data_IF_659320594997
#
_entry.id   IF_659320594997
#
_cell.length_a   1.000
_cell.length_b   1.000
_cell.length_c   1.000
_cell.angle_alpha   90.00
_cell.angle_beta   90.00
_cell.angle_gamma   90.00
#
_symmetry.space_group_name_H-M   'P 1'
#
loop_
_entity.id
_entity.type
_entity.pdbx_description
1 polymer ?
#
# COMPACT_ATOMS: atom_id res chain seq x y z
N UNK A 1 -9.14 -22.24 12.73
CA UNK A 1 -9.95 -20.83 13.06
C UNK A 1 -9.07 -19.47 12.74
N UNK A 2 -9.52 -18.74 11.51
CA UNK A 2 -8.87 -17.96 10.69
C UNK A 2 -8.57 -16.64 11.86
N UNK A 3 -7.71 -16.53 12.23
CA UNK A 3 -7.67 -15.23 13.16
C UNK A 3 -7.99 -13.95 12.49
N UNK A 4 -8.74 -13.25 13.10
CA UNK A 4 -9.31 -11.73 12.45
C UNK A 4 -8.07 -10.60 12.91
N UNK A 5 -7.81 -9.99 12.05
CA UNK A 5 -6.71 -8.97 12.50
C UNK A 5 -6.69 -7.78 12.35
N UNK A 6 -6.65 -6.73 13.29
CA UNK A 6 -6.85 -5.47 12.82
C UNK A 6 -5.95 -4.73 12.42
N UNK A 7 -5.70 -3.98 11.55
CA UNK A 7 -4.40 -3.00 11.01
C UNK A 7 -4.36 -1.70 11.99
N UNK A 8 -3.13 -1.22 12.77
CA UNK A 8 -3.10 -0.14 12.99
C UNK A 8 -2.82 1.02 12.33
N UNK A 9 -3.45 2.08 12.38
CA UNK A 9 -3.94 3.24 11.34
C UNK A 9 -5.10 3.32 9.93
N UNK A 10 -5.41 2.17 10.35
CA UNK A 10 -6.46 1.96 9.41
C UNK A 10 -7.50 2.11 9.72
N UNK A 11 -8.95 2.27 9.61
CA UNK A 11 -10.22 2.15 9.16
C UNK A 11 -10.82 0.85 9.49
N UNK A 12 -10.84 -0.13 10.41
CA UNK A 12 -10.82 -1.80 10.74
C UNK A 12 -12.54 -1.71 10.24
N UNK A 13 -13.18 -1.79 9.48
CA UNK A 13 -14.32 -2.08 9.41
C UNK A 13 -14.99 -3.73 10.06
N UNK A 14 -16.29 -3.57 10.91
CA UNK A 14 -16.26 -4.56 11.69
C UNK A 14 -17.90 -4.54 11.58
N UNK A 15 -18.36 -6.01 11.23
CA UNK A 15 -19.84 -5.86 11.59
C UNK A 15 -20.17 -6.73 12.98
N UNK A 16 -20.73 -5.85 13.64
CA UNK A 16 -21.18 -6.66 15.01
C UNK A 16 -23.04 -7.16 15.51
N UNK A 17 -23.10 -8.19 15.46
CA UNK A 17 -24.20 -8.60 15.70
C UNK A 17 -24.99 -9.43 16.84
N UNK A 18 -25.84 -9.04 17.77
CA UNK A 18 -26.52 -10.56 18.53
C UNK A 18 -27.38 -11.33 17.81
N UNK A 19 -27.35 -12.31 17.70
CA UNK A 19 -28.88 -13.15 17.30
C UNK A 19 -29.82 -12.87 18.33
N UNK A 20 -31.06 -12.77 17.60
CA UNK A 20 -32.18 -12.51 18.49
C UNK A 20 -32.57 -10.94 18.91
N UNK A 21 -31.24 -9.99 18.67
CA UNK A 21 -31.29 -8.86 19.29
C UNK A 21 -30.94 -7.74 18.23
N UNK A 22 -32.30 -6.71 18.27
CA UNK A 22 -31.89 -5.28 17.33
C UNK A 22 -30.77 -4.73 17.71
N UNK A 23 -30.22 -4.28 16.31
CA UNK A 23 -28.79 -3.40 16.44
C UNK A 23 -28.68 -1.93 17.66
N UNK A 24 -30.16 -1.86 17.61
CA UNK A 24 -30.81 -0.88 18.40
C UNK A 24 -30.53 -0.94 20.20
N UNK A 25 -30.60 -2.32 20.18
CA UNK A 25 -30.43 -2.63 21.65
C UNK A 25 -28.93 -3.23 22.12
N UNK A 26 -28.07 -3.02 20.85
CA UNK A 26 -26.62 -3.38 21.13
C UNK A 26 -25.83 -2.43 21.64
N UNK A 27 -25.07 -2.30 22.30
CA UNK A 27 -23.85 -1.51 23.16
C UNK A 27 -22.27 -2.05 23.08
N UNK A 28 -21.47 -1.64 22.27
CA UNK A 28 -20.39 -1.95 22.22
C UNK A 28 -19.07 -0.87 23.11
N UNK A 29 -18.70 -1.59 23.38
CA UNK A 29 -17.72 -1.48 24.14
C UNK A 29 -15.71 -1.41 24.02
N UNK A 30 -15.16 -0.46 23.54
CA UNK A 30 -12.90 -0.54 22.76
C UNK A 30 -12.72 -0.80 24.24
N UNK A 31 -11.27 -1.58 24.59
CA UNK A 31 -10.14 -1.52 24.81
C UNK A 31 -9.04 -1.19 23.66
N UNK A 32 -8.12 -0.35 24.05
CA UNK A 32 -6.81 -0.54 23.16
C UNK A 32 -7.47 0.40 21.68
N UNK A 33 -8.43 0.73 21.47
CA UNK A 33 -9.14 1.88 20.45
C UNK A 33 -10.07 2.60 20.82
N UNK A 34 -10.26 2.90 19.35
CA UNK A 34 -11.42 3.86 19.81
C UNK A 34 -12.57 3.16 18.75
N UNK A 35 -13.99 3.57 18.98
CA UNK A 35 -15.27 2.19 18.15
C UNK A 35 -15.93 3.39 17.34
N UNK A 36 -16.46 3.64 16.09
CA UNK A 36 -17.29 4.67 15.50
C UNK A 36 -18.51 3.65 14.90
N UNK A 37 -19.83 3.77 15.06
CA UNK A 37 -20.94 3.60 14.89
C UNK A 37 -20.90 4.46 13.20
N UNK A 38 -21.46 2.97 12.30
CA UNK A 38 -21.66 3.56 10.69
C UNK A 38 -22.34 2.99 9.96
N UNK A 39 -23.55 3.21 10.21
CA UNK A 39 -24.78 2.86 9.52
C UNK A 39 -24.65 0.93 10.08
N UNK A 40 -24.52 -0.02 9.35
CA UNK A 40 -24.80 -1.19 9.70
C UNK A 40 -23.33 -2.03 10.62
N UNK A 41 -22.27 -0.72 10.38
CA UNK A 41 -21.02 -1.47 10.74
C UNK A 41 -20.29 -0.40 11.90
N UNK A 42 -18.97 -0.53 12.45
CA UNK A 42 -18.27 -0.41 12.95
C UNK A 42 -16.52 -0.20 12.79
N UNK A 43 -16.50 1.67 12.80
CA UNK A 43 -15.10 1.43 12.49
C UNK A 43 -14.11 1.45 13.41
N UNK A 44 -13.47 0.32 13.32
CA UNK A 44 -12.33 0.73 14.61
C UNK A 44 -11.19 1.08 13.95
N UNK A 45 -10.75 1.70 15.45
CA UNK A 45 -9.39 2.28 14.78
C UNK A 45 -8.39 1.92 16.33
N UNK A 46 -7.64 0.96 16.01
CA UNK A 46 -6.83 0.78 17.01
C UNK A 46 -5.73 2.17 17.84
N UNK A 47 -5.11 2.42 18.71
CA UNK A 47 -4.96 3.32 19.20
C UNK A 47 -3.06 3.45 19.05
N UNK A 48 -2.92 1.61 19.16
CA UNK A 48 -1.33 1.01 18.85
C UNK A 48 -1.25 -0.05 18.20
N UNK A 49 0.04 -0.92 18.79
CA UNK A 49 0.19 -2.36 18.19
C UNK A 49 -0.34 -3.17 19.50
N UNK A 50 -1.05 -2.43 20.25
CA UNK A 50 -1.89 -3.51 21.66
C UNK A 50 -2.70 -4.60 20.57
N UNK A 51 -2.88 -5.16 21.75
CA UNK A 51 -4.53 -6.04 21.19
C UNK A 51 -5.69 -5.31 21.43
N UNK A 52 -6.85 -5.08 20.85
CA UNK A 52 -7.81 -4.92 20.95
C UNK A 52 -8.99 -5.69 21.56
N UNK A 53 -9.41 -5.49 22.34
CA UNK A 53 -10.73 -5.91 23.27
C UNK A 53 -12.23 -5.56 23.37
N UNK A 54 -13.13 -6.04 22.24
CA UNK A 54 -14.68 -5.39 22.28
C UNK A 54 -15.13 -6.22 22.99
N UNK A 55 -16.31 -5.74 23.81
CA UNK A 55 -17.25 -5.62 24.27
C UNK A 55 -18.76 -5.86 24.22
N UNK A 56 -19.52 -6.89 23.78
CA UNK A 56 -20.88 -6.83 23.56
C UNK A 56 -21.84 -6.75 24.65
N UNK A 57 -22.41 -5.59 24.76
CA UNK A 57 -23.66 -6.11 25.71
C UNK A 57 -24.96 -5.78 24.60
N UNK A 58 -26.29 -5.93 25.24
CA UNK A 58 -27.51 -6.13 24.57
C UNK A 58 -28.39 -5.76 25.78
N UNK A 59 -29.17 -4.48 25.46
CA UNK A 59 -30.76 -4.33 26.56
C UNK A 59 -31.35 -5.61 26.53
N UNK A 60 -31.61 -6.45 27.36
CA UNK A 60 -32.67 -7.30 28.06
C UNK A 60 -33.48 -6.67 28.52
N UNK A 61 -34.74 -6.36 28.27
CA UNK A 61 -35.97 -6.16 29.07
C UNK A 61 -35.45 -4.43 29.86
N UNK A 62 -34.38 -3.79 29.35
CA UNK A 62 -33.86 -2.65 30.64
C UNK A 62 -32.76 -2.76 31.09
N UNK A 63 -32.09 -4.02 31.15
CA UNK A 63 -30.97 -4.41 31.48
C UNK A 63 -29.50 -4.62 30.59
N UNK A 64 -28.72 -4.01 30.54
CA UNK A 64 -27.75 -4.06 30.02
C UNK A 64 -26.76 -5.87 30.42
N UNK A 65 -27.16 -6.51 29.29
CA UNK A 65 -26.92 -7.79 29.87
C UNK A 65 -25.18 -8.32 28.96
N UNK A 66 -24.07 -8.74 29.35
CA UNK A 66 -22.89 -9.17 28.86
C UNK A 66 -23.24 -10.42 27.39
N UNK A 67 -23.50 -10.06 26.10
CA UNK A 67 -22.94 -10.94 25.28
C UNK A 67 -21.77 -11.50 25.40
N UNK A 68 -20.74 -11.19 25.30
CA UNK A 68 -19.67 -11.56 24.61
C UNK A 68 -18.57 -10.91 24.71
N UNK A 69 -17.62 -11.27 24.82
CA UNK A 69 -15.75 -10.20 24.21
C UNK A 69 -15.01 -10.79 23.18
N UNK A 70 -14.23 -10.41 22.60
CA UNK A 70 -13.25 -11.00 21.44
C UNK A 70 -12.27 -9.72 21.51
N UNK A 71 -11.07 -10.77 21.64
CA UNK A 71 -9.22 -10.11 21.41
C UNK A 71 -9.02 -9.97 19.74
N UNK A 72 -8.70 -9.08 19.47
CA UNK A 72 -7.98 -8.60 18.24
C UNK A 72 -6.82 -8.52 18.09
N UNK A 73 -5.63 -9.22 17.51
CA UNK A 73 -4.48 -8.98 17.45
C UNK A 73 -4.80 -7.41 16.14
N UNK A 74 -3.64 -6.78 16.69
CA UNK A 74 -3.33 -5.20 15.82
C UNK A 74 -1.93 -6.01 15.23
N UNK A 75 -1.62 -5.61 13.52
CA UNK A 75 -0.66 -5.27 13.08
C UNK A 75 -0.73 -3.83 12.70
N UNK A 76 0.67 -3.58 12.35
CA UNK A 76 1.16 -2.63 11.77
C UNK A 76 0.84 -2.88 10.09
N UNK A 77 0.62 -2.24 9.41
CA UNK A 77 0.40 -2.25 8.57
C UNK A 77 1.71 -2.49 7.77
N UNK A 78 1.94 -3.35 6.84
CA UNK A 78 3.43 -3.38 5.92
C UNK A 78 3.91 -1.76 5.21
N UNK A 79 5.36 -1.98 4.98
CA UNK A 79 5.58 -0.68 4.23
C UNK A 79 4.96 -1.25 2.46
N UNK A 80 4.70 0.29 1.68
CA UNK A 80 4.17 -0.19 0.33
C UNK A 80 5.42 -0.90 -0.55
N UNK A 81 4.92 -1.18 -1.63
CA UNK A 81 6.44 -1.68 -2.72
C UNK A 81 5.85 -0.66 -3.81
N UNK A 82 7.34 -0.19 -4.41
CA UNK A 82 7.23 0.88 -5.38
C UNK A 82 7.12 -0.34 -6.42
N UNK A 83 6.17 0.13 -7.90
CA UNK A 83 6.23 -0.90 -9.11
C UNK A 83 6.41 0.23 -10.28
N UNK A 84 6.95 -0.22 -11.11
CA UNK A 84 6.76 0.81 -12.22
C UNK A 84 5.50 0.13 -13.24
N UNK A 85 4.33 1.25 -13.35
CA UNK A 85 3.18 1.09 -14.09
C UNK A 85 3.28 1.48 -15.52
N UNK A 86 2.80 0.92 -16.29
CA UNK A 86 3.00 0.75 -18.21
C UNK A 86 1.95 0.15 -18.59
N UNK A 87 1.98 0.39 -20.24
CA UNK A 87 0.80 -0.22 -20.97
C UNK A 87 1.73 -1.32 -21.92
N UNK A 88 1.19 -2.80 -21.70
CA UNK A 88 1.57 -3.61 -22.32
C UNK A 88 1.59 -3.46 -23.71
N UNK A 89 1.81 -4.56 -24.95
CA UNK A 89 1.27 -4.71 -26.11
C UNK A 89 -0.33 -4.55 -26.67
N UNK A 90 -0.68 -5.32 -25.25
CA UNK A 90 -2.24 -5.68 -26.01
C UNK A 90 -3.03 -4.45 -24.89
N UNK A 91 -2.09 -3.62 -24.59
CA UNK A 91 -3.09 -2.39 -23.95
C UNK A 91 -3.53 -2.20 -22.58
N UNK A 92 -3.09 -3.71 -21.94
CA UNK A 92 -3.13 -4.01 -20.66
C UNK A 92 -2.47 -3.09 -19.20
N UNK A 93 -2.94 -2.87 -18.39
CA UNK A 93 -1.89 -2.08 -17.53
C UNK A 93 -1.25 -2.81 -16.54
N UNK A 94 -0.05 -2.89 -16.83
CA UNK A 94 1.02 -3.82 -15.79
C UNK A 94 1.45 -2.76 -14.13
N UNK A 95 1.77 -3.05 -13.51
CA UNK A 95 2.86 -3.33 -12.39
C UNK A 95 3.88 -4.01 -12.48
N UNK A 96 4.79 -3.70 -12.07
CA UNK A 96 6.36 -4.30 -12.50
C UNK A 96 6.90 -4.02 -11.19
N UNK A 97 7.37 -4.67 -10.58
CA UNK A 97 8.84 -4.37 -9.46
C UNK A 97 9.37 -6.07 -9.80
N UNK A 98 11.08 -5.99 -10.21
CA UNK A 98 11.53 -7.42 -9.82
C UNK A 98 11.72 -7.67 -9.24
N UNK A 99 11.80 -7.81 -8.15
CA UNK A 99 11.67 -8.37 -6.67
C UNK A 99 10.84 -9.54 -6.43
N UNK A 100 9.12 -8.97 -7.25
CA UNK A 100 8.16 -9.84 -6.65
C UNK A 100 7.38 -10.17 -8.22
N UNK A 101 7.96 -9.92 -9.34
CA UNK A 101 7.69 -10.38 -11.29
C UNK A 101 8.59 -11.50 -11.42
N UNK A 102 10.08 -11.33 -10.97
CA UNK A 102 11.13 -11.32 -11.80
C UNK A 102 11.13 -10.19 -13.24
N UNK A 103 12.02 -10.86 -13.99
CA UNK A 103 12.17 -10.00 -15.20
C UNK A 103 11.12 -10.61 -16.14
N UNK A 104 10.58 -11.32 -15.98
CA UNK A 104 9.49 -12.29 -17.29
C UNK A 104 8.51 -10.59 -17.49
N UNK A 105 7.98 -9.97 -17.05
CA UNK A 105 7.02 -8.68 -17.06
C UNK A 105 7.68 -7.58 -17.20
N UNK A 106 9.37 -7.76 -17.36
CA UNK A 106 10.18 -6.07 -17.71
C UNK A 106 9.92 -5.49 -19.01
N UNK A 107 9.62 -4.04 -18.97
CA UNK A 107 8.86 -3.09 -19.72
C UNK A 107 9.79 -2.99 -20.78
N UNK A 108 9.81 -3.11 -22.36
CA UNK A 108 10.44 -2.80 -23.53
C UNK A 108 11.12 -1.32 -23.45
N UNK A 109 11.96 -0.74 -24.29
CA UNK A 109 12.43 0.43 -24.07
C UNK A 109 11.37 1.96 -24.02
N UNK A 110 10.18 0.90 -25.00
CA UNK A 110 8.95 2.33 -25.54
C UNK A 110 8.26 1.98 -24.05
N UNK A 111 7.66 1.09 -23.56
CA UNK A 111 7.29 0.86 -22.45
C UNK A 111 7.69 1.58 -21.13
N UNK A 112 9.02 1.44 -21.11
CA UNK A 112 9.89 2.12 -19.75
C UNK A 112 9.87 3.69 -19.93
N UNK A 113 9.80 4.37 -21.14
CA UNK A 113 9.60 5.91 -21.21
C UNK A 113 8.62 5.88 -21.38
N UNK A 114 7.33 5.48 -21.06
CA UNK A 114 6.07 5.78 -20.78
C UNK A 114 5.93 5.72 -19.19
N UNK A 115 6.49 4.95 -18.89
CA UNK A 115 6.11 4.59 -17.75
C UNK A 115 6.03 5.39 -16.62
N UNK A 116 5.60 5.06 -15.06
CA UNK A 116 5.53 5.63 -13.87
C UNK A 116 5.42 4.94 -12.87
N UNK A 117 5.68 5.18 -11.65
CA UNK A 117 5.96 4.75 -10.56
C UNK A 117 4.52 5.12 -9.83
N UNK A 118 4.17 4.09 -9.12
CA UNK A 118 2.74 3.88 -8.83
C UNK A 118 3.36 3.10 -7.39
N UNK A 119 2.75 2.79 -5.73
CA UNK A 119 2.77 2.65 -5.16
C UNK A 119 1.42 1.55 -4.23
N UNK A 120 1.43 0.96 -3.87
CA UNK A 120 0.77 -0.01 -3.49
C UNK A 120 1.21 -1.06 -2.51
N UNK A 121 0.36 -2.04 -1.63
CA UNK A 121 0.80 -2.98 -1.00
C UNK A 121 1.16 -4.46 -1.96
N UNK A 122 2.25 -5.06 -1.51
CA UNK A 122 2.51 -6.31 -2.44
C UNK A 122 1.85 -7.07 -2.62
N UNK A 123 1.36 -7.63 -1.54
CA UNK A 123 -0.26 -8.81 -1.85
C UNK A 123 -1.03 -8.46 -2.25
N UNK A 124 -1.20 -6.92 -2.86
CA UNK A 124 -2.94 -6.93 -3.67
C UNK A 124 -3.88 -7.24 -2.83
N UNK A 125 -3.82 -7.34 -1.18
CA UNK A 125 -5.31 -7.68 -0.82
C UNK A 125 -5.62 -6.21 -0.07
N UNK A 126 -4.50 -5.90 0.39
CA UNK A 126 -4.74 -4.54 1.04
C UNK A 126 -5.00 -3.30 -0.04
N UNK A 127 -5.90 -2.21 -0.16
CA UNK A 127 -6.15 -1.20 -0.51
C UNK A 127 -5.93 0.31 -0.11
N UNK A 128 -4.72 0.54 -0.24
CA UNK A 128 -4.83 2.39 0.44
C UNK A 128 -4.11 3.16 -0.70
N UNK A 129 -4.43 4.47 -0.85
CA UNK A 129 -4.08 5.37 -1.55
C UNK A 129 -2.89 5.76 -0.97
N UNK A 130 -1.78 5.28 -2.12
CA UNK A 130 -0.39 6.22 -2.03
C UNK A 130 0.13 6.55 -3.47
N UNK A 131 0.89 8.10 -2.85
CA UNK A 131 1.38 8.98 -4.05
C UNK A 131 2.72 8.59 -4.06
N UNK A 132 3.40 8.93 -5.29
CA UNK A 132 4.85 9.18 -5.22
C UNK A 132 4.64 10.22 -5.45
N UNK A 133 5.86 11.63 -4.64
CA UNK A 133 6.00 12.63 -4.30
C UNK A 133 7.26 13.26 -5.30
N UNK A 134 8.33 12.02 -5.19
CA UNK A 134 9.72 12.59 -5.81
C UNK A 134 10.40 10.99 -6.14
N UNK A 135 11.40 11.36 -7.04
CA UNK A 135 12.02 10.50 -6.81
C UNK A 135 13.65 10.56 -8.13
N UNK A 136 14.99 9.64 -7.86
CA UNK A 136 15.54 10.01 -8.14
C UNK A 136 15.90 9.04 -9.32
N UNK A 137 16.90 9.05 -10.42
CA UNK A 137 17.33 8.59 -10.94
C UNK A 137 18.27 8.60 -11.49
N UNK A 138 19.36 7.47 -11.03
CA UNK A 138 20.56 7.54 -11.62
C UNK A 138 21.34 6.04 -12.66
N UNK A 139 22.03 6.90 -13.71
CA UNK A 139 22.97 5.85 -14.79
C UNK A 139 24.46 5.96 -14.76
N UNK A 140 25.15 5.61 -14.93
CA UNK A 140 26.65 5.51 -15.61
C UNK A 140 26.40 6.11 -17.25
N UNK A 141 26.68 6.88 -17.03
CA UNK A 141 27.68 7.84 -18.50
C UNK A 141 28.68 7.94 -18.67
N UNK A 142 29.70 7.96 -19.71
CA UNK A 142 30.80 7.76 -20.29
C UNK A 142 31.87 7.59 -18.88
N UNK A 143 31.63 6.65 -18.24
CA UNK A 143 32.33 6.39 -17.06
C UNK A 143 31.69 6.91 -15.05
N UNK A 144 30.83 7.55 -15.57
CA UNK A 144 30.79 8.73 -14.78
C UNK A 144 29.06 8.26 -13.85
N UNK A 145 28.77 8.49 -12.65
CA UNK A 145 27.26 8.53 -12.22
C UNK A 145 26.51 10.06 -12.73
N UNK A 146 25.38 9.98 -13.48
CA UNK A 146 24.67 10.58 -13.92
C UNK A 146 22.90 10.42 -13.23
N UNK A 147 23.03 11.77 -12.26
CA UNK A 147 21.56 11.76 -11.31
C UNK A 147 20.62 12.59 -11.82
N UNK A 148 19.47 12.35 -11.97
CA UNK A 148 18.40 12.87 -12.69
C UNK A 148 17.22 13.14 -11.58
N UNK A 149 16.44 14.09 -11.06
CA UNK A 149 15.66 13.82 -10.34
C UNK A 149 13.59 14.02 -11.12
N UNK A 150 12.70 13.50 -10.51
CA UNK A 150 11.72 13.99 -10.62
C UNK A 150 10.66 14.35 -9.35
N UNK A 151 10.20 15.20 -9.30
CA UNK A 151 9.11 15.86 -8.27
C UNK A 151 7.69 15.47 -8.73
N UNK A 152 7.36 14.35 -9.47
CA UNK A 152 6.03 13.72 -9.38
C UNK A 152 6.40 11.65 -10.01
N UNK A 153 5.34 11.50 -9.57
CA UNK A 153 5.27 9.74 -10.02
C UNK A 153 5.84 9.46 -11.64
N UNK A 154 5.80 10.61 -12.52
CA UNK A 154 6.66 10.59 -13.61
C UNK A 154 7.74 10.45 -14.06
N UNK A 155 8.19 9.94 -14.72
CA UNK A 155 9.71 10.41 -15.34
C UNK A 155 9.98 11.83 -15.78
N UNK A 156 10.98 12.61 -15.50
CA UNK A 156 11.06 13.80 -15.74
C UNK A 156 11.80 14.07 -17.34
N UNK A 157 11.60 15.27 -18.10
CA UNK A 157 12.04 15.16 -19.24
C UNK A 157 13.77 15.40 -19.37
N UNK A 158 14.08 15.05 -18.39
CA UNK A 158 15.69 15.37 -18.11
C UNK A 158 16.25 13.89 -17.80
N UNK A 159 14.96 13.20 -17.28
CA UNK A 159 15.09 11.29 -17.11
C UNK A 159 15.34 10.54 -17.90
N UNK A 160 13.98 11.46 -18.60
CA UNK A 160 13.45 10.79 -20.60
C UNK A 160 14.92 11.06 -21.37
N UNK A 161 15.23 12.42 -21.74
CA UNK A 161 16.70 12.42 -22.23
C UNK A 161 17.52 11.58 -21.72
N UNK A 162 17.98 11.03 -20.47
CA UNK A 162 19.01 10.50 -20.21
C UNK A 162 18.81 9.08 -20.48
N UNK A 163 17.44 8.38 -20.48
CA UNK A 163 16.79 7.28 -20.21
C UNK A 163 17.26 6.91 -22.24
N UNK A 164 17.18 7.70 -23.39
CA UNK A 164 17.31 7.67 -24.36
C UNK A 164 18.52 7.70 -25.00
N UNK A 165 19.60 8.06 -24.42
CA UNK A 165 21.21 7.89 -24.35
C UNK A 165 22.08 6.43 -24.02
N UNK A 166 20.97 5.94 -22.62
CA UNK A 166 21.60 4.71 -23.01
C UNK A 166 21.79 3.83 -23.64
N UNK A 167 22.83 2.42 -23.57
CA UNK A 167 22.47 1.18 -24.80
C UNK A 167 21.98 0.36 -23.85
N UNK A 168 21.73 -0.74 -24.59
CA UNK A 168 20.66 -2.00 -23.83
C UNK A 168 21.59 -2.45 -22.59
N UNK A 169 21.32 -3.46 -21.93
CA UNK A 169 22.52 -3.96 -20.85
C UNK A 169 22.87 -2.84 -19.70
N UNK A 170 22.86 -1.33 -20.32
CA UNK A 170 22.88 -0.48 -19.04
C UNK A 170 22.02 -0.09 -17.93
N UNK A 171 22.55 -0.33 -16.74
CA UNK A 171 21.56 -0.30 -15.54
C UNK A 171 20.84 0.86 -14.88
N UNK A 172 20.01 1.30 -15.13
CA UNK A 172 19.44 2.18 -14.33
C UNK A 172 19.29 1.96 -12.95
N UNK A 173 19.34 2.84 -11.84
CA UNK A 173 19.20 3.07 -10.41
C UNK A 173 17.99 3.78 -9.91
N UNK A 174 17.20 3.21 -9.43
CA UNK A 174 16.19 4.30 -8.74
C UNK A 174 16.58 4.78 -7.33
N UNK A 175 16.64 5.57 -6.60
CA UNK A 175 16.59 6.13 -5.28
C UNK A 175 15.82 7.27 -5.09
N UNK A 176 15.70 6.90 -3.26
CA UNK A 176 14.95 8.41 -2.83
C UNK A 176 13.45 7.89 -3.34
N UNK A 177 12.88 7.28 -3.58
CA UNK A 177 11.80 7.06 -4.30
C UNK A 177 10.23 7.13 -2.70
N UNK A 178 10.17 8.81 -2.98
CA UNK A 178 9.49 9.43 -1.80
C UNK A 178 7.71 8.86 -2.36
N UNK A 179 7.31 7.83 -1.26
CA UNK A 179 6.06 7.59 -0.98
C UNK A 179 5.11 8.31 -0.01
N UNK A 180 4.09 8.87 -0.12
CA UNK A 180 2.99 9.68 0.58
C UNK A 180 1.82 8.66 0.80
N UNK A 181 1.33 8.69 1.82
CA UNK A 181 0.15 7.78 2.19
C UNK A 181 -0.35 7.65 3.60
N UNK A 182 -0.54 7.01 4.53
CA UNK A 182 -0.37 6.95 5.85
C UNK A 182 0.13 7.66 6.64
N UNK A 183 1.59 7.51 6.27
CA UNK A 183 2.92 8.10 6.56
C UNK A 183 3.92 8.43 5.25
N UNK A 184 5.07 9.44 5.50
CA UNK A 184 5.99 9.43 4.75
C UNK A 184 6.91 8.07 4.62
N UNK A 185 7.00 7.49 3.71
CA UNK A 185 7.93 6.17 3.25
C UNK A 185 9.05 6.57 2.32
N UNK A 186 10.49 6.02 2.64
CA UNK A 186 11.52 6.10 0.82
C UNK A 186 11.33 4.66 0.97
N UNK A 187 11.04 4.68 -0.33
CA UNK A 187 10.56 3.34 -1.21
C UNK A 187 11.89 2.89 -1.66
N UNK A 188 12.48 1.26 -2.10
CA UNK A 188 13.84 0.92 -2.62
C UNK A 188 13.03 0.00 -3.89
N UNK A 189 13.71 0.50 -4.68
CA UNK A 189 13.18 -0.15 -6.24
C UNK A 189 15.10 -0.99 -7.01
N UNK A 190 14.96 -2.15 -7.14
CA UNK A 190 15.92 -2.65 -8.33
C UNK A 190 16.75 -1.95 -8.97
N UNK A 191 17.44 -2.14 -9.61
CA UNK A 191 18.08 -1.59 -10.31
C UNK A 191 17.25 -2.45 -11.26
N UNK A 192 16.95 -1.74 -12.93
CA UNK A 192 16.64 -2.53 -14.22
C UNK A 192 17.48 -2.24 -15.20
N UNK A 193 18.13 -3.22 -16.10
CA UNK A 193 18.78 -2.89 -17.13
C UNK A 193 17.83 -2.13 -18.14
N UNK A 194 18.35 -1.70 -18.95
CA UNK A 194 18.21 -0.91 -20.24
C UNK A 194 17.91 -2.10 -21.48
N UNK A 195 16.22 -2.32 -21.79
CA UNK A 195 15.74 -3.55 -22.40
C UNK A 195 16.80 -3.52 -23.83
N UNK A 196 17.58 -4.43 -24.50
CA UNK A 196 17.15 -4.61 -26.00
C UNK A 196 15.70 -4.32 -26.47
N UNK A 197 15.77 -3.52 -27.62
CA UNK A 197 14.38 -3.42 -28.42
C UNK A 197 13.52 -4.69 -28.59
#
# INVERSE_FOLDING_TARGET
MSEIRLFYRDNNRLKISVPGVSDSKVKVDIVGGTLTKSGSFYICKPSGNADVKINVLADVEGKMVPMGSSIFRVKALPDPAPFLRYTDSNGNIVDYNPNIDGYKKAPNKKQLLAAKFVAQYADGLLKADFSIANFDMVATVRGGNTTKSSTTSAFSEEQLSLMKTLKPGQEIFFKNIQCVGAKTTILSYPPIPIPAK
#
